data_IF_689704002310
#
_entry.id   IF_689704002310
#
_cell.length_a   1.000
_cell.length_b   1.000
_cell.length_c   1.000
_cell.angle_alpha   90.00
_cell.angle_beta   90.00
_cell.angle_gamma   90.00
#
_symmetry.space_group_name_H-M   'P 1'
#
loop_
_entity.id
_entity.type
_entity.pdbx_description
1 polymer ?
#
# COMPACT_ATOMS: atom_id res chain seq x y z
N UNK A 1 -12.21 -2.46 -0.67
CA UNK A 1 -13.04 -1.74 0.19
C UNK A 1 -12.63 -0.76 1.11
N UNK A 2 -13.07 0.48 1.14
CA UNK A 2 -12.73 1.63 1.44
C UNK A 2 -13.09 1.47 3.53
N UNK A 3 -12.05 1.82 4.02
CA UNK A 3 -12.28 1.33 5.76
C UNK A 3 -12.05 3.30 5.61
N UNK A 4 -13.07 3.94 6.20
CA UNK A 4 -13.09 5.14 6.93
C UNK A 4 -14.61 5.07 7.92
N UNK A 5 -14.06 3.90 8.74
CA UNK A 5 -14.75 3.75 9.74
C UNK A 5 -14.28 3.87 11.21
N UNK A 6 -14.90 4.76 11.91
CA UNK A 6 -14.39 5.00 13.39
C UNK A 6 -14.45 3.76 14.23
N UNK A 7 -15.33 2.27 13.41
CA UNK A 7 -15.40 1.40 14.38
C UNK A 7 -14.31 0.31 14.31
N UNK A 8 -13.56 -0.04 15.04
CA UNK A 8 -12.39 -1.31 13.60
C UNK A 8 -13.12 -2.39 12.68
N UNK A 9 -12.67 -2.64 11.94
CA UNK A 9 -12.71 -3.77 11.19
C UNK A 9 -11.94 -4.83 11.41
N UNK A 10 -12.54 -6.36 11.56
CA UNK A 10 -12.43 -7.62 12.06
C UNK A 10 -12.07 -8.39 10.90
N UNK A 11 -10.48 -8.24 10.02
CA UNK A 11 -10.06 -9.40 9.64
C UNK A 11 -9.93 -10.76 9.82
N UNK A 12 -10.41 -11.55 9.10
CA UNK A 12 -11.01 -12.72 9.32
C UNK A 12 -9.59 -13.43 9.07
N UNK A 13 -9.71 -14.65 9.71
CA UNK A 13 -8.48 -15.55 8.99
C UNK A 13 -8.43 -16.01 7.96
N UNK A 14 -7.73 -15.96 7.22
CA UNK A 14 -7.03 -15.87 5.51
C UNK A 14 -7.83 -14.52 4.72
N UNK A 15 -8.69 -13.81 5.19
CA UNK A 15 -9.07 -12.70 4.63
C UNK A 15 -8.04 -11.63 3.96
N UNK A 16 -8.19 -11.48 2.71
CA UNK A 16 -7.31 -10.38 2.41
C UNK A 16 -8.27 -9.16 1.97
N UNK A 17 -7.41 -7.52 2.77
CA UNK A 17 -8.26 -6.20 2.04
C UNK A 17 -7.27 -5.79 0.99
N UNK A 18 -7.84 -4.51 0.57
CA UNK A 18 -7.17 -3.29 0.45
C UNK A 18 -7.26 -2.54 1.01
N UNK A 19 -6.41 -1.44 2.43
CA UNK A 19 -6.54 -0.48 2.90
C UNK A 19 -5.49 0.61 2.03
N UNK A 20 -5.74 1.61 3.03
CA UNK A 20 -5.43 2.87 2.76
C UNK A 20 -3.99 3.68 3.88
N UNK A 21 -3.25 3.99 3.87
CA UNK A 21 -2.45 4.88 4.98
C UNK A 21 -3.13 6.05 4.78
N UNK A 22 -2.97 6.78 6.09
CA UNK A 22 -3.44 7.93 6.00
C UNK A 22 -3.08 9.42 5.74
N UNK A 23 -1.52 8.80 5.46
CA UNK A 23 -0.31 9.91 5.00
C UNK A 23 -0.29 9.87 3.31
N UNK A 24 -0.14 11.08 3.06
CA UNK A 24 -0.19 11.63 1.53
C UNK A 24 1.71 11.68 1.26
N UNK A 25 2.03 10.93 0.64
CA UNK A 25 3.18 10.86 0.07
C UNK A 25 3.92 11.41 -1.11
N UNK A 26 5.27 12.23 -1.20
CA UNK A 26 5.39 12.72 -2.44
C UNK A 26 6.66 12.58 -2.63
N UNK A 27 7.08 11.51 -3.59
CA UNK A 27 8.50 11.31 -3.92
C UNK A 27 9.45 11.55 -4.60
N UNK A 28 10.62 12.36 -5.17
CA UNK A 28 11.18 13.21 -5.66
C UNK A 28 11.81 12.12 -6.90
N UNK A 29 12.45 12.30 -8.17
CA UNK A 29 12.69 11.38 -8.49
C UNK A 29 13.93 10.68 -8.45
N UNK A 30 14.37 10.66 -7.72
CA UNK A 30 15.65 10.57 -7.16
C UNK A 30 15.78 9.75 -6.01
N UNK A 31 14.61 9.19 -5.11
CA UNK A 31 13.96 8.52 -3.98
C UNK A 31 12.98 7.58 -4.41
N UNK A 32 13.04 5.96 -4.33
CA UNK A 32 12.15 4.98 -4.09
C UNK A 32 12.19 5.20 -2.54
N UNK A 33 11.29 4.31 -2.15
CA UNK A 33 10.66 3.71 -0.67
C UNK A 33 10.35 2.21 -0.70
N UNK A 34 9.69 1.72 0.25
CA UNK A 34 9.39 0.32 0.36
C UNK A 34 8.62 0.71 1.99
N UNK A 35 7.06 -0.23 1.64
CA UNK A 35 6.96 -0.50 2.51
C UNK A 35 6.32 -1.45 3.51
N UNK A 36 7.16 -1.48 5.02
CA UNK A 36 7.34 -2.94 5.68
C UNK A 36 6.59 -2.93 6.84
N UNK A 37 5.58 -3.99 6.85
CA UNK A 37 5.21 -4.19 8.40
C UNK A 37 5.89 -3.79 9.74
N UNK A 38 5.65 -3.09 10.80
CA UNK A 38 6.08 -2.94 12.10
C UNK A 38 6.00 -4.60 12.53
N UNK A 39 7.40 -4.90 13.14
CA UNK A 39 7.44 -6.53 13.24
C UNK A 39 6.49 -7.05 14.27
N UNK A 40 5.80 -6.03 15.73
CA UNK A 40 5.03 -6.26 16.60
C UNK A 40 3.61 -7.11 15.73
N UNK A 41 3.44 -5.92 13.89
CA UNK A 41 2.18 -6.32 13.64
C UNK A 41 1.95 -7.84 12.87
N UNK A 42 3.18 -8.01 11.94
CA UNK A 42 3.87 -9.01 11.83
C UNK A 42 3.66 -10.59 13.12
N UNK A 43 3.87 -10.43 13.82
CA UNK A 43 3.56 -11.29 15.03
C UNK A 43 2.27 -11.73 15.59
N UNK A 44 1.38 -10.38 15.01
CA UNK A 44 0.27 -10.67 15.52
C UNK A 44 -0.57 -11.28 14.47
N UNK A 45 -0.12 -11.89 13.29
CA UNK A 45 -0.60 -12.23 12.08
C UNK A 45 -0.83 -11.40 10.74
N UNK A 46 -0.65 -10.23 11.12
CA UNK A 46 -0.95 -8.83 10.07
C UNK A 46 0.23 -9.61 9.12
N UNK A 47 -0.31 -9.68 7.53
CA UNK A 47 0.72 -9.77 6.71
C UNK A 47 0.79 -9.02 5.64
N UNK A 48 1.78 -8.20 4.68
CA UNK A 48 1.55 -7.39 3.45
C UNK A 48 2.06 -8.33 2.49
N UNK A 49 1.50 -7.98 1.30
CA UNK A 49 1.72 -8.96 0.45
C UNK A 49 3.15 -8.23 -0.32
N UNK A 50 4.25 -8.25 -0.86
CA UNK A 50 5.19 -8.40 -1.45
C UNK A 50 5.24 -7.36 -2.45
N UNK A 51 4.73 -6.32 -2.29
CA UNK A 51 4.17 -5.21 -3.82
C UNK A 51 4.34 -4.00 -2.92
N UNK A 52 5.19 -3.80 -2.08
CA UNK A 52 5.53 -2.70 -0.61
C UNK A 52 6.27 -1.61 -1.80
N UNK A 53 7.01 -1.71 -2.95
CA UNK A 53 7.97 -0.66 -3.72
C UNK A 53 6.80 0.40 -4.39
N UNK A 54 7.44 1.53 -3.76
CA UNK A 54 7.22 2.81 -4.09
C UNK A 54 8.11 3.65 -5.42
N UNK A 55 7.94 3.63 -6.53
CA UNK A 55 8.30 4.14 -7.57
C UNK A 55 8.99 5.83 -6.70
N UNK A 56 10.20 5.75 -7.90
CA UNK A 56 10.82 7.66 -7.99
C UNK A 56 9.52 8.38 -8.46
N UNK A 57 9.12 9.49 -7.99
CA UNK A 57 8.36 10.39 -8.86
C UNK A 57 7.09 9.84 -8.38
N UNK A 58 6.30 8.80 -7.52
CA UNK A 58 5.65 8.56 -6.90
C UNK A 58 4.84 9.78 -6.24
N UNK A 59 3.49 10.23 -5.95
CA UNK A 59 2.67 11.34 -5.42
C UNK A 59 1.32 10.38 -5.18
N UNK A 60 0.87 10.54 -3.80
CA UNK A 60 -0.55 9.92 -3.07
C UNK A 60 -0.45 9.41 -1.59
N UNK A 61 -1.65 8.62 -1.75
CA UNK A 61 -1.72 7.26 -0.39
C UNK A 61 -1.41 6.40 -1.16
N UNK A 62 -0.65 5.05 -0.16
CA UNK A 62 -0.38 4.14 -0.59
C UNK A 62 -1.64 3.25 -0.16
N UNK A 63 -1.79 2.21 -1.24
CA UNK A 63 -2.65 1.26 -1.02
C UNK A 63 -1.95 0.12 -0.43
N UNK A 64 -2.57 -0.31 0.71
CA UNK A 64 -1.71 -1.45 1.48
C UNK A 64 -2.90 -2.63 1.13
N UNK A 65 -2.06 -4.20 0.79
CA UNK A 65 -2.27 -5.24 0.47
C UNK A 65 -2.72 -6.21 1.50
N UNK A 66 -3.30 -6.18 2.70
CA UNK A 66 -3.30 -7.18 3.70
C UNK A 66 -4.13 -8.04 3.93
N UNK A 67 -3.31 -9.46 4.60
CA UNK A 67 -4.09 -10.56 4.89
C UNK A 67 -3.48 -10.95 6.48
N UNK A 68 -4.39 -11.73 6.68
CA UNK A 68 -4.89 -12.19 7.98
C UNK A 68 -4.38 -13.71 8.35
N UNK A 69 -3.20 -13.94 8.52
CA UNK A 69 -2.47 -15.16 8.59
C UNK A 69 -2.44 -15.87 9.73
N UNK A 70 -3.02 -15.18 10.69
CA UNK A 70 -3.60 -16.16 11.42
C UNK A 70 -4.41 -16.89 11.63
N UNK A 71 -4.46 -18.21 12.30
CA UNK A 71 -5.50 -18.90 11.68
C UNK A 71 -6.62 -18.91 13.10
N UNK A 72 -6.36 -18.84 14.16
CA UNK A 72 -7.06 -18.43 14.98
C UNK A 72 -8.16 -17.70 15.44
N UNK A 73 -7.80 -16.36 14.93
CA UNK A 73 -8.23 -15.17 15.48
C UNK A 73 -8.36 -13.90 14.26
N UNK A 74 -9.44 -13.28 14.20
CA UNK A 74 -9.78 -12.13 13.52
C UNK A 74 -8.74 -11.00 14.49
N UNK A 75 -7.79 -10.32 13.30
CA UNK A 75 -7.48 -9.05 13.37
C UNK A 75 -8.08 -7.70 13.35
N UNK A 76 -7.92 -7.21 14.27
CA UNK A 76 -8.75 -5.35 14.33
C UNK A 76 -7.60 -4.84 13.10
N UNK A 77 -8.65 -3.65 12.81
CA UNK A 77 -7.95 -3.35 11.30
C UNK A 77 -8.62 -1.76 11.39
N UNK A 78 -8.08 -0.51 12.19
CA UNK A 78 -8.46 0.59 12.77
C UNK A 78 -8.26 1.89 12.45
N UNK A 79 -8.70 2.80 12.20
CA UNK A 79 -7.68 4.40 11.57
C UNK A 79 -7.19 4.81 12.96
N UNK A 80 -5.87 5.12 12.28
CA UNK A 80 -4.87 5.62 13.08
C UNK A 80 -4.00 4.74 13.60
N UNK A 81 -4.16 3.09 13.36
CA UNK A 81 -3.25 2.34 14.26
C UNK A 81 -1.74 2.21 13.68
N UNK A 82 -0.85 1.89 13.86
CA UNK A 82 0.47 2.06 13.32
C UNK A 82 0.89 0.58 13.26
N UNK A 83 0.64 0.59 11.25
CA UNK A 83 0.86 -0.33 11.33
C UNK A 83 1.84 -1.26 10.41
N UNK A 84 2.34 -0.05 9.77
CA UNK A 84 4.46 0.04 9.13
C UNK A 84 5.21 0.76 9.23
N UNK A 85 6.37 0.86 8.38
CA UNK A 85 6.98 2.05 8.06
C UNK A 85 7.53 2.20 6.86
N UNK A 86 8.02 3.32 6.23
CA UNK A 86 8.32 3.34 5.02
C UNK A 86 9.64 3.66 4.87
N UNK A 87 10.66 2.56 4.54
CA UNK A 87 11.81 3.28 3.97
C UNK A 87 12.36 3.51 2.77
N UNK A 88 13.15 4.41 2.58
CA UNK A 88 13.42 5.69 1.88
C UNK A 88 15.00 4.87 1.26
N UNK A 89 14.98 5.22 0.03
CA UNK A 89 16.64 5.10 -0.50
C UNK A 89 16.47 5.68 -1.63
N UNK A 90 17.75 6.65 -1.53
CA UNK A 90 18.00 7.52 -2.37
C UNK A 90 19.13 6.91 -3.77
N UNK A 91 18.60 7.21 -4.71
CA UNK A 91 19.11 6.32 -6.32
C UNK A 91 20.30 6.98 -6.42
N UNK A 92 21.31 6.57 -7.41
CA UNK A 92 22.42 7.28 -7.86
C UNK A 92 22.14 8.50 -8.90
N UNK A 93 21.17 8.26 -9.50
CA UNK A 93 20.84 9.33 -10.49
C UNK A 93 19.07 9.30 -10.64
N UNK A 94 19.15 10.52 -10.88
CA UNK A 94 17.18 10.66 -11.16
C UNK A 94 16.71 9.49 -12.32
N UNK A 95 15.12 9.26 -11.73
CA UNK A 95 14.35 8.08 -12.43
C UNK A 95 14.23 8.96 -14.22
N UNK A 96 14.97 7.68 -15.15
CA UNK A 96 14.57 8.14 -16.58
C UNK A 96 13.48 8.41 -17.16
N UNK A 97 12.12 7.53 -16.13
CA UNK A 97 10.75 7.55 -16.14
C UNK A 97 10.18 7.24 -14.96
N UNK A 98 10.49 8.31 -14.29
CA UNK A 98 9.90 8.91 -12.83
C UNK A 98 8.37 8.37 -12.89
N UNK A 99 7.62 7.93 -12.02
CA UNK A 99 6.28 7.58 -11.79
C UNK A 99 5.19 8.99 -12.49
N UNK A 100 5.79 9.84 -12.14
CA UNK A 100 4.69 11.21 -12.69
C UNK A 100 4.31 11.16 -14.65
N UNK A 101 5.06 10.54 -15.02
CA UNK A 101 5.03 9.59 -16.35
C UNK A 101 4.46 8.84 -17.45
N UNK A 102 4.61 7.68 -16.27
CA UNK A 102 4.36 5.86 -16.21
C UNK A 102 3.07 5.51 -15.86
N UNK A 103 3.32 5.98 -14.39
CA UNK A 103 2.75 5.42 -13.24
C UNK A 103 1.11 5.18 -13.51
N UNK A 104 0.40 4.51 -12.92
CA UNK A 104 -1.33 4.25 -13.01
C UNK A 104 -1.71 4.71 -11.90
N UNK A 105 -1.19 4.66 -10.83
CA UNK A 105 -1.59 5.11 -9.38
C UNK A 105 -1.51 6.30 -8.49
N UNK A 106 -0.82 7.42 -9.78
CA UNK A 106 -0.02 8.69 -9.81
C UNK A 106 -1.51 9.61 -8.99
N UNK A 107 -0.94 10.24 -7.85
CA UNK A 107 -1.98 10.98 -7.07
C UNK A 107 -3.28 10.56 -6.38
N UNK A 108 -3.25 9.46 -6.33
CA UNK A 108 -4.41 8.33 -5.49
C UNK A 108 -4.54 9.09 -4.57
N UNK A 109 -6.13 9.23 -4.07
CA UNK A 109 -6.56 9.68 -2.73
C UNK A 109 -7.44 8.62 -2.22
N UNK A 110 -7.62 7.76 -2.65
CA UNK A 110 -8.15 6.65 -1.80
C UNK A 110 -7.65 5.20 -2.08
N UNK A 111 -7.76 3.95 -1.53
CA UNK A 111 -7.38 2.83 -2.35
C UNK A 111 -8.43 2.82 -3.28
N UNK A 112 -7.45 1.85 -4.30
CA UNK A 112 -7.54 1.90 -6.00
C UNK A 112 -7.37 0.31 -6.20
N UNK A 113 -8.44 -0.73 -6.90
CA UNK A 113 -7.87 -2.07 -7.17
C UNK A 113 -7.11 -1.58 -8.60
N UNK A 114 -6.85 -2.62 -8.87
CA UNK A 114 -5.49 -2.99 -10.05
C UNK A 114 -6.45 -2.37 -11.12
N UNK A 115 -5.76 -1.48 -11.92
CA UNK A 115 -5.55 -0.67 -13.08
C UNK A 115 -5.26 -1.36 -14.60
N UNK A 116 -4.95 -2.56 -14.31
CA UNK A 116 -4.04 -3.17 -15.33
C UNK A 116 -4.45 -4.72 -15.38
N UNK A 117 -4.71 -5.34 -16.61
CA UNK A 117 -4.95 -6.32 -16.49
C UNK A 117 -3.58 -7.49 -16.61
N UNK A 118 -3.56 -8.94 -16.53
CA UNK A 118 -2.75 -9.51 -16.90
C UNK A 118 -1.68 -9.38 -17.46
N UNK A 119 -1.91 -8.49 -18.61
CA UNK A 119 -0.92 -7.83 -19.95
C UNK A 119 -0.44 -6.55 -19.27
N UNK A 120 -0.49 -6.11 -18.47
CA UNK A 120 -0.35 -4.43 -18.40
C UNK A 120 -0.79 -3.70 -19.28
N UNK A 121 -2.06 -3.93 -19.80
CA UNK A 121 -3.26 -3.01 -20.52
C UNK A 121 -3.99 -2.53 -19.39
N UNK A 122 -4.25 -1.24 -19.76
CA UNK A 122 -4.80 -0.30 -18.47
C UNK A 122 -6.72 -0.95 -18.98
N UNK A 123 -7.37 -1.18 -18.10
CA UNK A 123 -8.64 -1.55 -17.70
C UNK A 123 -9.46 -0.50 -17.41
N UNK A 124 -10.08 0.17 -19.18
CA UNK A 124 -11.23 0.80 -18.59
C UNK A 124 -12.45 0.57 -17.94
N UNK A 125 -12.90 1.93 -17.46
CA UNK A 125 -13.98 2.10 -16.80
C UNK A 125 -13.65 1.66 -15.06
N UNK A 126 -12.47 1.84 -14.89
CA UNK A 126 -12.04 1.35 -13.13
C UNK A 126 -11.68 2.98 -12.76
#
# INVERSE_FOLDING_TARGET
MLFRSTTPYLLDPGEFILAEIQETITLPADIEATFQLKSSRGREGYEHVMSGYIDPGYSGVITLELVNVNRFKSLPIEEGMKIGQLRFMKTDAPARNPYWDTGHYQQDTEVTPSRVDIFGQVIEGI
#
